data_IF_715823995306
#
_entry.id   IF_715823995306
#
_cell.length_a   1.000
_cell.length_b   1.000
_cell.length_c   1.000
_cell.angle_alpha   90.00
_cell.angle_beta   90.00
_cell.angle_gamma   90.00
#
_symmetry.space_group_name_H-M   'P 1'
#
loop_
_entity.id
_entity.type
_entity.pdbx_description
1 polymer ?
#
# COMPACT_ATOMS: atom_id res chain seq x y z
N UNK A 1 28.46 2.34 0.02
CA UNK A 1 27.46 3.31 -0.22
C UNK A 1 26.57 2.68 -1.28
N UNK A 2 27.03 2.03 -2.27
CA UNK A 2 25.66 1.76 -2.75
C UNK A 2 25.07 0.61 -2.56
N UNK A 3 25.90 -0.25 -1.83
CA UNK A 3 25.36 -1.50 -1.19
C UNK A 3 24.38 -1.39 -0.32
N UNK A 4 24.59 -0.03 0.43
CA UNK A 4 23.79 0.25 1.71
C UNK A 4 21.97 0.92 1.21
N UNK A 5 22.05 1.45 -0.10
CA UNK A 5 20.90 1.34 -0.69
C UNK A 5 20.01 0.98 -1.66
N UNK A 6 21.21 -0.30 -2.40
CA UNK A 6 20.19 -1.51 -2.56
C UNK A 6 19.52 -1.97 -1.96
N UNK A 7 20.00 -1.97 -0.25
CA UNK A 7 19.17 -2.81 0.48
C UNK A 7 17.85 -1.59 1.35
N UNK A 8 18.20 -0.56 0.67
CA UNK A 8 16.77 0.91 1.13
C UNK A 8 16.14 0.22 0.70
N UNK A 9 15.84 0.27 -1.01
CA UNK A 9 15.18 -0.45 -1.74
C UNK A 9 14.43 -1.76 -1.64
N UNK A 10 15.43 -2.46 -1.56
CA UNK A 10 14.70 -4.09 -1.21
C UNK A 10 13.90 -4.38 0.08
N UNK A 11 14.20 -3.08 0.82
CA UNK A 11 13.57 -3.27 2.47
C UNK A 11 12.05 -2.11 2.23
N UNK A 12 12.23 -1.18 0.92
CA UNK A 12 10.56 -0.78 0.34
C UNK A 12 9.82 -1.34 0.17
N UNK A 13 10.64 -2.24 -1.01
CA UNK A 13 9.78 -3.60 -1.91
C UNK A 13 8.73 -3.97 -0.84
N UNK A 14 9.79 -4.94 0.22
CA UNK A 14 9.40 -6.02 1.25
C UNK A 14 8.11 -4.80 2.07
N UNK A 15 8.17 -3.87 2.24
CA UNK A 15 7.06 -2.99 2.88
C UNK A 15 6.18 -2.68 2.42
N UNK A 16 6.36 -2.57 1.07
CA UNK A 16 4.74 -2.22 -0.02
C UNK A 16 4.39 -3.59 0.30
N UNK A 17 4.90 -5.01 0.27
CA UNK A 17 3.91 -6.06 -0.07
C UNK A 17 3.12 -6.18 1.43
N UNK A 18 4.10 -5.82 2.44
CA UNK A 18 3.44 -5.80 4.08
C UNK A 18 2.53 -4.82 3.85
N UNK A 19 1.85 -3.86 3.11
CA UNK A 19 0.85 -3.08 2.90
C UNK A 19 -0.22 -3.76 2.04
N UNK A 20 0.25 -4.61 1.13
CA UNK A 20 -0.79 -5.18 0.48
C UNK A 20 -1.56 -6.18 0.97
N UNK A 21 -0.27 -7.12 2.26
CA UNK A 21 -0.82 -8.12 2.91
C UNK A 21 -2.25 -7.46 4.05
N UNK A 22 -1.51 -6.73 4.41
CA UNK A 22 -2.52 -5.82 5.04
C UNK A 22 -3.96 -5.39 4.78
N UNK A 23 -3.72 -4.86 3.48
CA UNK A 23 -4.84 -4.56 2.77
C UNK A 23 -5.99 -5.58 2.87
N UNK A 24 -5.24 -6.56 2.05
CA UNK A 24 -6.25 -7.91 2.01
C UNK A 24 -7.00 -8.31 3.32
N UNK A 25 -6.20 -8.58 3.88
CA UNK A 25 -6.58 -8.94 5.50
C UNK A 25 -7.40 -7.87 5.59
N UNK A 26 -7.43 -6.55 5.63
CA UNK A 26 -8.56 -5.80 5.54
C UNK A 26 -9.97 -5.74 5.01
N UNK A 27 -9.79 -6.28 3.98
CA UNK A 27 -10.75 -6.65 3.18
C UNK A 27 -11.60 -8.01 3.47
N UNK A 28 -11.05 -9.19 3.86
CA UNK A 28 -11.33 -10.23 4.43
C UNK A 28 -12.04 -9.68 5.61
N UNK A 29 -11.55 -9.22 6.16
CA UNK A 29 -12.33 -8.75 7.89
C UNK A 29 -13.39 -8.19 7.82
N UNK A 30 -13.53 -7.20 6.73
CA UNK A 30 -14.66 -6.42 6.09
C UNK A 30 -15.73 -7.21 5.81
N UNK A 31 -15.47 -8.28 4.73
CA UNK A 31 -16.38 -9.48 4.27
C UNK A 31 -16.99 -9.90 5.57
N UNK A 32 -16.07 -10.48 6.42
CA UNK A 32 -16.64 -10.95 7.61
C UNK A 32 -17.77 -10.06 8.29
N UNK A 33 -17.40 -9.02 8.47
CA UNK A 33 -18.23 -8.35 9.70
C UNK A 33 -19.03 -8.13 8.54
N UNK A 34 -19.41 -7.67 7.13
CA UNK A 34 -20.91 -7.47 6.38
C UNK A 34 -21.57 -8.71 6.40
N UNK A 35 -21.22 -10.10 6.36
CA UNK A 35 -21.88 -10.86 6.62
C UNK A 35 -22.39 -11.81 7.57
N UNK A 36 -21.84 -10.93 8.65
CA UNK A 36 -22.40 -10.67 10.26
C UNK A 36 -23.58 -10.19 10.56
N UNK A 37 -23.40 -8.18 9.85
CA UNK A 37 -24.30 -7.82 9.73
C UNK A 37 -25.15 -8.35 8.91
N UNK A 38 -25.85 -8.49 7.61
CA UNK A 38 -26.36 -8.93 6.82
C UNK A 38 -27.58 -10.38 7.49
N UNK A 39 -26.74 -11.15 8.47
CA UNK A 39 -27.68 -12.31 9.34
C UNK A 39 -28.24 -11.79 9.82
N UNK A 40 -28.27 -10.31 11.21
CA UNK A 40 -29.05 -9.76 11.96
C UNK A 40 -29.81 -8.54 11.05
N UNK A 41 -29.64 -8.34 9.99
CA UNK A 41 -30.81 -7.81 9.33
C UNK A 41 -31.98 -8.24 9.75
N UNK A 42 -32.60 -9.92 9.56
CA UNK A 42 -33.64 -10.44 9.75
C UNK A 42 -34.23 -10.36 10.86
N UNK A 43 -33.96 -9.79 12.16
CA UNK A 43 -33.87 -9.71 13.64
C UNK A 43 -34.34 -8.27 13.38
N UNK A 44 -33.71 -7.08 12.87
CA UNK A 44 -34.35 -5.70 13.08
C UNK A 44 -35.03 -5.43 12.03
N UNK A 45 -36.18 -5.44 11.99
CA UNK A 45 -37.50 -5.34 11.50
C UNK A 45 -38.00 -4.18 12.00
N UNK A 46 -38.43 -3.06 10.76
CA UNK A 46 -39.57 -1.68 11.24
C UNK A 46 -38.21 -0.99 11.21
N UNK A 47 -38.71 0.24 12.30
CA UNK A 47 -37.87 1.70 11.99
C UNK A 47 -36.08 1.62 12.23
N UNK A 48 -35.73 0.51 12.71
CA UNK A 48 -34.36 0.09 13.07
C UNK A 48 -34.17 -0.11 11.32
N UNK A 49 -34.54 -0.59 10.55
CA UNK A 49 -33.71 -0.79 9.17
C UNK A 49 -33.30 -0.10 8.65
N UNK A 50 -34.11 1.81 8.98
CA UNK A 50 -33.52 2.60 7.51
C UNK A 50 -32.38 2.88 8.52
N UNK A 51 -32.27 3.16 9.76
CA UNK A 51 -31.25 3.47 10.55
C UNK A 51 -30.16 2.45 10.40
N UNK A 52 -30.06 1.33 10.14
CA UNK A 52 -29.34 0.36 9.96
C UNK A 52 -29.06 0.44 8.14
N UNK A 53 -29.53 0.62 7.41
CA UNK A 53 -29.53 0.48 5.84
C UNK A 53 -28.55 2.07 5.92
N UNK A 54 -28.29 2.93 6.68
CA UNK A 54 -27.40 4.39 6.57
C UNK A 54 -26.32 3.81 7.03
N UNK A 55 -26.04 3.43 8.18
CA UNK A 55 -25.25 2.84 8.42
C UNK A 55 -24.35 2.17 7.32
N UNK A 56 -25.17 1.04 6.80
CA UNK A 56 -24.30 0.12 5.84
C UNK A 56 -23.94 0.87 4.42
N UNK A 57 -24.40 1.69 4.35
CA UNK A 57 -23.95 2.88 3.16
C UNK A 57 -22.69 3.96 3.79
N UNK A 58 -22.70 4.16 4.81
CA UNK A 58 -21.40 5.05 5.34
C UNK A 58 -20.28 4.04 5.53
N UNK A 59 -20.79 2.51 6.17
CA UNK A 59 -19.95 1.96 6.37
C UNK A 59 -18.93 1.10 4.64
N UNK A 60 -19.77 0.67 3.71
CA UNK A 60 -19.33 0.34 2.37
C UNK A 60 -18.52 1.79 2.02
N UNK A 61 -18.44 3.20 2.20
CA UNK A 61 -18.08 4.02 1.64
C UNK A 61 -16.42 4.03 2.66
N UNK A 62 -16.31 4.18 3.84
CA UNK A 62 -15.67 4.37 4.50
C UNK A 62 -14.41 3.00 4.48
N UNK A 63 -14.90 1.85 4.31
CA UNK A 63 -14.50 0.49 3.67
C UNK A 63 -13.58 0.52 2.43
N UNK A 64 -14.18 1.23 1.55
CA UNK A 64 -13.61 1.58 0.14
C UNK A 64 -12.36 2.63 0.07
N UNK A 65 -12.77 3.96 0.97
CA UNK A 65 -11.68 4.90 1.69
C UNK A 65 -10.62 3.90 1.96
N UNK A 66 -10.78 3.25 2.85
CA UNK A 66 -9.72 2.52 3.63
C UNK A 66 -8.50 1.69 2.70
N UNK A 67 -9.42 0.70 1.67
CA UNK A 67 -8.79 0.44 0.95
C UNK A 67 -7.91 0.63 -0.60
N UNK A 68 -8.66 1.94 -0.76
CA UNK A 68 -8.08 2.56 -2.07
C UNK A 68 -6.98 3.39 -0.99
N UNK A 69 -6.72 4.14 0.27
CA UNK A 69 -5.67 4.42 0.84
C UNK A 69 -4.31 3.41 1.25
N UNK A 70 -4.62 2.15 1.66
CA UNK A 70 -3.85 1.15 1.20
C UNK A 70 -2.92 1.00 0.29
N UNK A 71 -3.66 0.92 -1.05
CA UNK A 71 -2.98 0.46 -2.25
C UNK A 71 -2.57 1.63 -2.45
N UNK A 72 -2.92 2.89 -2.30
CA UNK A 72 -2.40 4.30 -2.88
C UNK A 72 -0.56 4.05 -2.16
N UNK A 73 -0.85 3.87 -0.72
CA UNK A 73 0.21 3.72 0.03
C UNK A 73 1.28 2.84 -0.48
N UNK A 74 0.72 1.30 -0.58
CA UNK A 74 2.06 0.30 -1.51
C UNK A 74 2.19 0.81 -2.61
N UNK A 75 1.85 1.47 -3.51
CA UNK A 75 2.13 2.36 -4.99
C UNK A 75 2.84 3.23 -4.38
N UNK A 76 3.12 4.24 -3.66
CA UNK A 76 3.79 5.39 -3.44
C UNK A 76 4.99 4.24 -2.68
N UNK A 77 5.21 3.55 -2.47
CA UNK A 77 6.28 2.83 -1.34
C UNK A 77 7.35 2.37 -2.72
N UNK A 78 6.41 2.01 -3.38
CA UNK A 78 6.98 1.07 -4.70
C UNK A 78 7.78 1.99 -5.38
N UNK A 79 7.02 3.32 -6.13
CA UNK A 79 7.76 4.23 -6.99
C UNK A 79 8.82 5.11 -6.32
N UNK A 80 8.67 4.96 -4.73
CA UNK A 80 9.76 5.53 -4.09
C UNK A 80 11.16 4.64 -4.37
N UNK A 81 10.62 3.24 -3.88
CA UNK A 81 11.66 2.42 -4.31
C UNK A 81 12.52 1.89 -5.62
N UNK A 82 11.46 2.33 -6.56
CA UNK A 82 12.35 2.69 -7.93
C UNK A 82 12.81 3.52 -8.23
N UNK A 83 12.43 4.87 -7.80
CA UNK A 83 13.17 5.95 -7.56
C UNK A 83 14.65 6.18 -7.66
N UNK A 84 14.75 5.60 -6.57
CA UNK A 84 16.00 5.47 -5.18
C UNK A 84 16.64 4.45 -6.10
N UNK A 85 16.40 3.21 -6.49
CA UNK A 85 17.75 2.39 -7.79
C UNK A 85 17.99 3.30 -8.44
N UNK A 86 16.97 3.88 -9.56
CA UNK A 86 17.22 5.03 -10.87
C UNK A 86 18.54 5.83 -10.46
N UNK A 87 17.89 6.57 -9.23
CA UNK A 87 19.12 7.33 -9.14
C UNK A 87 20.78 6.66 -8.24
N UNK A 88 20.58 5.46 -8.04
CA UNK A 88 21.84 4.51 -7.86
C UNK A 88 22.45 4.56 -8.94
N UNK A 89 21.67 3.95 -9.98
CA UNK A 89 22.26 3.27 -11.58
C UNK A 89 23.17 5.03 -12.13
N UNK A 90 22.28 5.68 -12.12
CA UNK A 90 22.87 7.20 -12.65
C UNK A 90 24.11 7.78 -11.69
N UNK A 91 24.30 7.54 -10.20
CA UNK A 91 25.07 8.24 -9.60
C UNK A 91 26.58 7.17 -9.94
N UNK A 92 26.41 5.77 -10.39
CA UNK A 92 27.28 4.78 -10.19
C UNK A 92 27.74 5.00 -11.48
N UNK A 93 27.12 5.46 -12.79
CA UNK A 93 27.19 5.70 -14.23
C UNK A 93 28.11 6.59 -13.84
N UNK A 94 27.62 7.73 -13.55
CA UNK A 94 28.79 9.26 -13.24
C UNK A 94 29.83 9.33 -12.62
N UNK A 95 30.02 8.12 -11.44
CA UNK A 95 31.21 8.05 -10.86
C UNK A 95 32.60 7.40 -11.51
N UNK A 96 31.79 6.37 -12.49
CA UNK A 96 32.62 5.16 -14.01
C UNK A 96 33.16 6.22 -14.26
N UNK A 97 32.27 7.26 -15.10
CA UNK A 97 32.57 8.01 -16.05
C UNK A 97 33.54 9.01 -15.45
N UNK A 98 33.41 9.31 -14.48
CA UNK A 98 34.76 10.32 -13.53
C UNK A 98 35.84 9.83 -13.76
N UNK A 99 36.02 8.18 -13.43
CA UNK A 99 37.00 7.60 -12.94
C UNK A 99 37.86 7.27 -14.12
N UNK A 100 37.23 7.13 -15.10
CA UNK A 100 37.93 6.43 -16.26
C UNK A 100 38.60 8.26 -17.05
N UNK A 101 37.73 9.42 -16.44
CA UNK A 101 39.08 10.65 -17.12
C UNK A 101 39.91 10.79 -16.39
N UNK A 102 40.14 10.45 -14.83
CA UNK A 102 41.12 10.69 -14.07
C UNK A 102 42.43 10.18 -14.24
N UNK A 103 42.28 8.93 -14.98
CA UNK A 103 43.84 7.55 -14.94
C UNK A 103 44.58 8.27 -15.85
N UNK A 104 44.77 9.64 -16.65
CA UNK A 104 45.53 9.78 -17.48
C UNK A 104 46.40 10.68 -17.12
N UNK A 105 47.65 9.88 -16.49
CA UNK A 105 48.57 10.08 -15.73
C UNK A 105 50.08 9.36 -15.76
#
# INVERSE_FOLDING_TARGET
>A
MSDQFRTEADVMIATAGRVDDTNQDVQSELHRLRGVVDSLRGSWAGQAQSSFDSLMVRWEDSAGKLSQALGAISDNIRNNAHQFASSEEENAQAFRAVGGEGLAL
#
